data_IF_125353162385
#
_entry.id   IF_125353162385
#
_cell.length_a   1.000
_cell.length_b   1.000
_cell.length_c   1.000
_cell.angle_alpha   90.00
_cell.angle_beta   90.00
_cell.angle_gamma   90.00
#
_symmetry.space_group_name_H-M   'P 1'
#
loop_
_entity.id
_entity.type
_entity.pdbx_description
1 polymer ?
#
# COMPACT_ATOMS: atom_id res chain seq x y z
N UNK A 1 -19.40 -19.60 10.53
CA UNK A 1 -18.05 -20.07 11.07
C UNK A 1 -17.75 -19.06 11.38
N UNK A 2 -16.63 -19.40 12.79
CA UNK A 2 -15.90 -18.32 13.43
C UNK A 2 -14.83 -17.86 12.92
N UNK A 3 -14.85 -16.98 12.58
CA UNK A 3 -13.56 -15.90 11.80
C UNK A 3 -12.50 -16.24 12.72
N UNK A 4 -12.24 -16.33 14.00
CA UNK A 4 -11.35 -16.29 14.79
C UNK A 4 -10.53 -17.67 14.48
N UNK A 5 -11.39 -18.94 14.15
CA UNK A 5 -10.81 -20.26 13.79
C UNK A 5 -10.18 -20.27 12.51
N UNK A 6 -10.34 -19.65 11.42
CA UNK A 6 -10.04 -19.71 10.07
C UNK A 6 -8.96 -18.40 9.86
N UNK A 7 -8.93 -17.73 10.46
CA UNK A 7 -8.05 -16.66 10.68
C UNK A 7 -6.78 -17.18 11.42
N UNK A 8 -6.63 -18.01 12.33
CA UNK A 8 -5.83 -19.44 13.00
C UNK A 8 -5.21 -20.15 12.06
N UNK A 9 -6.12 -20.74 11.03
CA UNK A 9 -5.64 -21.44 9.73
C UNK A 9 -4.80 -20.72 8.86
N UNK A 10 -5.47 -19.77 8.50
CA UNK A 10 -4.29 -19.44 7.56
C UNK A 10 -3.12 -18.42 8.04
N UNK A 11 -3.09 -18.23 9.55
CA UNK A 11 -1.59 -17.74 10.22
C UNK A 11 -1.07 -19.12 10.33
N UNK A 12 -1.39 -20.14 10.67
CA UNK A 12 -0.55 -21.37 10.86
C UNK A 12 -0.08 -21.87 9.27
N UNK A 13 -0.64 -21.98 8.09
CA UNK A 13 -0.37 -21.79 6.79
C UNK A 13 0.82 -20.68 6.50
N UNK A 14 1.09 -19.46 6.74
CA UNK A 14 1.84 -18.43 6.68
C UNK A 14 2.95 -18.77 8.13
N UNK A 15 2.90 -19.28 8.82
CA UNK A 15 3.90 -19.63 10.52
C UNK A 15 5.05 -20.82 9.26
N UNK A 16 3.94 -21.61 8.86
CA UNK A 16 4.83 -22.82 8.06
C UNK A 16 5.77 -22.18 6.82
N UNK A 17 5.43 -21.40 6.27
CA UNK A 17 5.96 -21.10 4.88
C UNK A 17 7.13 -20.11 5.20
N UNK A 18 6.51 -19.32 6.31
CA UNK A 18 7.61 -18.26 7.35
C UNK A 18 9.26 -19.55 8.12
N UNK A 19 8.52 -20.75 8.51
CA UNK A 19 9.55 -21.03 9.50
C UNK A 19 10.92 -22.06 8.71
N UNK A 20 10.99 -22.06 7.60
CA UNK A 20 11.97 -22.22 6.61
C UNK A 20 13.30 -21.13 6.18
N UNK A 21 13.28 -19.78 6.90
CA UNK A 21 14.32 -19.15 6.39
C UNK A 21 14.43 -18.21 7.67
N UNK A 22 15.98 -18.49 7.53
CA UNK A 22 16.74 -17.24 9.43
C UNK A 22 16.60 -16.01 9.61
N UNK A 23 15.39 -15.30 8.59
CA UNK A 23 15.47 -13.50 8.22
C UNK A 23 14.14 -13.53 9.14
N UNK A 24 13.23 -13.97 8.94
CA UNK A 24 12.32 -13.27 9.99
C UNK A 24 11.91 -13.60 11.45
N UNK A 25 12.13 -12.62 12.65
CA UNK A 25 11.68 -12.88 14.04
C UNK A 25 10.25 -13.06 14.62
N UNK A 26 10.37 -13.90 15.16
CA UNK A 26 8.62 -14.02 15.32
C UNK A 26 7.86 -12.83 15.90
N UNK A 27 8.84 -11.84 16.30
CA UNK A 27 8.02 -10.30 16.54
C UNK A 27 7.69 -9.89 15.37
N UNK A 28 8.37 -9.87 14.54
CA UNK A 28 8.62 -9.06 12.95
C UNK A 28 6.93 -9.92 12.12
N UNK A 29 6.77 -11.33 12.69
CA UNK A 29 5.70 -11.81 11.96
C UNK A 29 4.29 -11.48 12.47
N UNK A 30 4.47 -10.87 14.28
CA UNK A 30 3.11 -11.07 14.86
C UNK A 30 3.00 -9.53 14.53
N UNK A 31 3.99 -8.72 14.24
CA UNK A 31 3.59 -7.08 13.65
C UNK A 31 2.79 -6.99 12.21
N UNK A 32 3.20 -8.21 11.13
CA UNK A 32 2.60 -8.22 10.01
C UNK A 32 1.11 -8.61 10.37
N UNK A 33 1.22 -9.77 11.17
CA UNK A 33 -0.24 -10.10 11.41
C UNK A 33 -1.43 -8.80 11.99
N UNK A 34 -0.67 -8.52 12.78
CA UNK A 34 -1.28 -7.44 13.55
C UNK A 34 -1.56 -6.33 12.58
N UNK A 35 -0.51 -5.65 11.74
CA UNK A 35 -0.87 -4.63 11.01
C UNK A 35 -2.05 -4.45 9.92
N UNK A 36 -1.77 -6.24 8.92
CA UNK A 36 -2.65 -6.73 8.01
C UNK A 36 -3.66 -7.08 8.23
N UNK A 37 -3.88 -7.87 9.99
CA UNK A 37 -5.44 -8.29 10.37
C UNK A 37 -5.94 -7.04 10.58
N UNK A 38 -5.19 -6.05 11.47
CA UNK A 38 -5.92 -4.62 12.36
C UNK A 38 -6.29 -3.71 10.34
N UNK A 39 -5.50 -3.81 9.37
CA UNK A 39 -5.70 -3.31 8.21
C UNK A 39 -7.09 -4.04 7.50
N UNK A 40 -7.21 -5.06 7.34
CA UNK A 40 -8.44 -6.43 6.87
C UNK A 40 -9.33 -5.97 7.37
N UNK A 41 -9.15 -5.93 9.33
CA UNK A 41 -10.33 -6.05 9.67
C UNK A 41 -10.64 -5.00 10.03
N UNK A 42 -10.51 -4.24 9.74
CA UNK A 42 -10.62 -2.51 10.29
C UNK A 42 -11.07 -2.21 8.47
N UNK A 43 -10.63 -2.54 7.50
CA UNK A 43 -11.77 -1.86 6.00
C UNK A 43 -12.73 -2.66 6.28
N UNK A 44 -12.96 -3.91 6.00
CA UNK A 44 -14.08 -4.71 5.93
C UNK A 44 -14.02 -6.26 6.39
N UNK A 45 -15.25 -6.99 7.15
CA UNK A 45 -15.44 -7.54 7.68
C UNK A 45 -15.70 -8.72 6.37
N UNK A 46 -16.08 -8.41 4.97
CA UNK A 46 -16.67 -9.13 4.45
C UNK A 46 -16.32 -9.12 2.84
N UNK A 47 -15.24 -8.64 2.99
CA UNK A 47 -14.44 -8.86 1.28
C UNK A 47 -14.70 -10.21 1.29
N UNK A 48 -14.95 -10.65 0.11
CA UNK A 48 -15.26 -12.47 0.31
C UNK A 48 -13.66 -12.92 0.69
N UNK A 49 -13.60 -13.58 1.57
CA UNK A 49 -12.23 -14.35 2.03
C UNK A 49 -11.45 -15.34 1.83
N UNK A 50 -12.61 -15.98 0.81
CA UNK A 50 -12.38 -16.71 -0.76
C UNK A 50 -11.44 -15.63 -1.86
N UNK A 51 -11.93 -14.98 -2.11
CA UNK A 51 -11.21 -14.20 -2.88
C UNK A 51 -9.75 -13.36 -2.80
N UNK A 52 -9.24 -13.31 -1.03
CA UNK A 52 -8.18 -12.93 -0.69
C UNK A 52 -7.71 -14.41 -0.49
N UNK A 53 -8.60 -15.15 0.16
CA UNK A 53 -7.61 -16.43 -0.11
C UNK A 53 -7.54 -17.47 -1.22
N UNK A 54 -8.16 -17.30 -1.93
CA UNK A 54 -8.10 -17.53 -3.68
C UNK A 54 -6.62 -17.01 -4.16
N UNK A 55 -6.27 -15.65 -3.72
CA UNK A 55 -4.98 -14.86 -4.00
C UNK A 55 -3.81 -15.03 -3.63
N UNK A 56 -4.08 -15.97 -1.95
CA UNK A 56 -2.79 -15.77 -1.29
C UNK A 56 -2.74 -17.49 -1.02
N UNK A 57 -3.73 -18.23 -1.17
CA UNK A 57 -3.70 -19.20 -1.20
C UNK A 57 -2.65 -20.42 -2.47
N UNK A 58 -2.84 -19.66 -3.56
CA UNK A 58 -2.16 -19.82 -4.91
C UNK A 58 -0.99 -19.79 -4.55
N UNK A 59 0.01 -18.68 -3.80
CA UNK A 59 1.30 -17.85 -3.64
C UNK A 59 2.06 -19.15 -2.49
N UNK A 60 1.08 -19.89 -1.56
CA UNK A 60 1.30 -21.28 -0.34
C UNK A 60 1.77 -21.87 -1.53
N UNK A 61 0.59 -22.50 -2.26
CA UNK A 61 0.84 -23.58 -3.04
C UNK A 61 1.77 -24.00 -3.96
N UNK A 62 1.92 -22.88 -5.06
CA UNK A 62 3.07 -22.45 -5.74
C UNK A 62 4.54 -22.29 -5.29
N UNK A 63 4.53 -21.93 -3.93
CA UNK A 63 5.66 -22.35 -2.97
C UNK A 63 5.99 -23.40 -2.28
N UNK A 64 5.13 -23.97 -2.45
CA UNK A 64 5.10 -25.87 -1.61
C UNK A 64 5.54 -26.41 -3.21
N UNK A 65 5.27 -26.51 -4.08
CA UNK A 65 5.37 -27.15 -5.08
C UNK A 65 6.87 -26.86 -5.77
N UNK A 66 7.87 -26.02 -5.21
CA UNK A 66 9.21 -25.22 -5.63
C UNK A 66 10.12 -26.29 -5.25
N UNK A 67 9.95 -26.74 -3.83
CA UNK A 67 10.77 -27.22 -2.64
C UNK A 67 10.61 -28.72 -2.63
N UNK A 68 9.68 -28.99 -2.95
CA UNK A 68 9.88 -31.22 -3.12
C UNK A 68 11.62 -31.28 -3.90
N UNK A 69 12.28 -31.26 -3.66
CA UNK A 69 13.58 -31.98 -3.39
C UNK A 69 14.86 -30.86 -3.46
N UNK A 70 14.96 -31.34 -1.82
CA UNK A 70 16.77 -32.15 -1.51
C UNK A 70 17.12 -31.78 0.03
N UNK A 71 17.50 -32.88 0.40
CA UNK A 71 17.70 -32.35 2.31
C UNK A 71 18.86 -31.93 2.62
N UNK A 72 18.58 -31.33 4.26
CA UNK A 72 19.72 -29.93 4.73
C UNK A 72 20.16 -31.17 5.43
N UNK A 73 21.60 -31.09 5.91
CA UNK A 73 22.49 -31.27 6.41
C UNK A 73 22.34 -30.23 8.06
N UNK A 74 22.73 -30.81 9.44
CA UNK A 74 22.41 -30.05 10.19
C UNK A 74 23.94 -29.12 10.57
N UNK A 75 22.78 -28.02 11.74
CA UNK A 75 23.26 -27.40 12.97
C UNK A 75 24.80 -27.18 13.59
N UNK A 76 25.31 -25.83 14.09
CA UNK A 76 26.26 -25.40 14.99
C UNK A 76 25.98 -23.30 14.88
N UNK A 77 25.02 -23.94 16.17
CA UNK A 77 25.58 -22.96 17.49
C UNK A 77 26.03 -21.65 17.73
N UNK A 78 25.41 -20.63 18.54
CA UNK A 78 25.86 -19.57 19.48
C UNK A 78 26.38 -18.13 19.34
N UNK A 79 25.90 -17.23 20.07
CA UNK A 79 24.91 -16.70 21.21
C UNK A 79 25.21 -14.77 20.36
N UNK A 80 24.19 -14.21 21.17
CA UNK A 80 24.62 -12.92 22.51
C UNK A 80 23.28 -12.61 23.00
N UNK A 81 23.27 -11.77 24.02
CA UNK A 81 22.35 -11.43 24.71
C UNK A 81 22.38 -10.03 25.26
N UNK A 82 21.42 -9.25 25.58
CA UNK A 82 21.05 -7.74 26.26
C UNK A 82 21.18 -5.88 25.60
N UNK A 83 19.92 -5.60 25.18
CA UNK A 83 20.12 -4.52 26.15
C UNK A 83 18.68 -4.11 26.10
N UNK A 84 17.41 -4.35 26.78
CA UNK A 84 16.58 -3.64 26.94
C UNK A 84 16.29 -2.57 27.84
N UNK A 85 16.15 -1.45 27.70
CA UNK A 85 15.52 -0.88 28.86
C UNK A 85 13.88 -0.57 29.08
N UNK A 86 13.56 -0.81 30.47
CA UNK A 86 12.02 -1.11 31.02
C UNK A 86 11.64 -0.15 31.16
N UNK A 87 10.06 0.68 31.10
CA UNK A 87 9.42 1.16 31.65
C UNK A 87 8.04 1.68 30.59
N UNK A 88 7.00 0.28 31.16
CA UNK A 88 6.17 1.11 32.58
C UNK A 88 4.86 1.74 32.51
N UNK A 89 4.16 1.04 31.54
CA UNK A 89 2.15 1.64 31.71
C UNK A 89 1.39 0.52 30.71
N UNK A 90 0.36 0.05 31.12
CA UNK A 90 -0.28 -0.57 30.23
C UNK A 90 -1.47 0.92 29.81
N UNK A 91 -1.63 1.18 28.81
CA UNK A 91 -2.68 1.45 28.22
C UNK A 91 -2.62 1.16 26.43
N UNK A 92 -3.82 0.73 26.12
CA UNK A 92 -3.84 0.38 25.00
C UNK A 92 -3.42 1.09 23.76
N UNK A 93 -2.45 0.61 23.08
CA UNK A 93 -1.55 1.08 22.47
C UNK A 93 -2.45 1.94 20.60
N UNK A 94 -2.82 3.24 20.61
CA UNK A 94 -3.61 3.77 20.06
C UNK A 94 -3.22 4.43 18.72
N UNK A 95 -2.94 4.59 17.96
CA UNK A 95 -2.12 5.45 17.09
C UNK A 95 -1.57 6.90 17.88
N UNK A 96 -2.21 7.41 18.77
CA UNK A 96 -2.17 8.53 19.48
C UNK A 96 -0.21 7.93 19.85
N UNK A 97 -0.10 6.81 20.23
CA UNK A 97 1.56 6.78 20.55
C UNK A 97 2.61 7.05 19.74
N UNK A 98 2.47 6.78 18.56
CA UNK A 98 3.26 6.31 17.48
C UNK A 98 3.31 7.96 17.05
N UNK A 99 2.67 9.00 17.26
CA UNK A 99 2.77 10.33 17.20
C UNK A 99 3.36 11.50 18.10
N UNK A 100 4.44 11.51 17.92
CA UNK A 100 4.99 12.67 19.28
C UNK A 100 4.61 13.73 18.80
N UNK A 101 4.75 14.28 17.58
CA UNK A 101 4.89 16.02 16.88
C UNK A 101 3.22 16.49 16.38
N UNK A 102 2.38 15.40 15.56
CA UNK A 102 0.74 16.11 15.07
C UNK A 102 0.27 15.41 15.29
N UNK A 103 -0.66 15.12 16.72
CA UNK A 103 -1.70 14.41 16.84
C UNK A 103 -3.04 14.68 16.58
N UNK A 104 -3.31 15.78 15.42
CA UNK A 104 -4.33 16.48 15.51
C UNK A 104 -4.36 15.65 13.47
N UNK A 105 -2.83 15.20 13.00
CA UNK A 105 -3.41 13.74 11.90
C UNK A 105 -3.47 12.20 11.90
N UNK A 106 -2.87 12.20 13.07
CA UNK A 106 -3.33 10.99 13.44
C UNK A 106 -5.02 10.28 13.97
N UNK A 107 -5.66 11.91 14.82
CA UNK A 107 -7.08 11.54 14.97
C UNK A 107 -7.85 11.53 14.09
N UNK A 108 -7.11 12.48 12.79
CA UNK A 108 -8.15 12.74 11.42
C UNK A 108 -8.13 11.32 10.80
N UNK A 109 -6.89 10.64 10.99
CA UNK A 109 -6.95 9.50 9.95
C UNK A 109 -7.98 8.34 10.79
N UNK A 110 -7.51 8.17 12.00
CA UNK A 110 -8.56 7.15 12.66
C UNK A 110 -10.04 7.34 12.61
N UNK A 111 -10.61 8.18 12.48
CA UNK A 111 -11.55 8.95 12.31
C UNK A 111 -12.16 8.36 10.90
N UNK A 112 -11.24 8.66 9.82
CA UNK A 112 -11.50 8.54 8.66
C UNK A 112 -11.22 7.49 7.67
N UNK A 113 -10.99 6.43 8.41
CA UNK A 113 -10.22 5.05 8.26
C UNK A 113 -11.86 3.99 8.99
N UNK A 114 -12.29 4.62 10.25
CA UNK A 114 -13.26 3.56 11.28
C UNK A 114 -14.59 4.64 10.45
N UNK A 115 -14.93 5.77 9.89
CA UNK A 115 -15.54 6.02 9.04
C UNK A 115 -15.91 5.33 7.31
N UNK A 116 -15.07 5.29 6.65
CA UNK A 116 -15.17 4.53 6.00
C UNK A 116 -15.40 3.19 5.82
N UNK A 117 -15.10 2.10 6.93
CA UNK A 117 -14.81 1.18 7.43
C UNK A 117 -16.61 0.86 7.74
N UNK A 118 -17.17 1.54 8.38
CA UNK A 118 -18.82 1.80 8.68
C UNK A 118 -19.64 1.88 7.36
N UNK A 119 -19.46 3.18 6.76
CA UNK A 119 -19.85 3.22 5.37
C UNK A 119 -19.60 2.04 4.60
N UNK A 120 -18.74 1.16 3.83
CA UNK A 120 -18.46 0.29 3.45
C UNK A 120 -19.37 -0.53 3.66
N UNK A 121 -19.54 -1.29 5.27
CA UNK A 121 -20.56 -2.48 5.73
C UNK A 121 -21.75 -1.79 5.83
N UNK A 122 -22.21 -0.62 5.88
CA UNK A 122 -23.73 -0.11 5.72
C UNK A 122 -24.04 -0.23 4.81
N UNK A 123 -23.08 0.15 3.67
CA UNK A 123 -23.55 0.27 2.24
C UNK A 123 -23.67 -1.10 1.25
N UNK A 124 -23.07 -2.34 1.88
CA UNK A 124 -23.63 -3.42 1.13
C UNK A 124 -25.17 -3.75 1.90
N UNK A 125 -25.63 -3.29 2.68
CA UNK A 125 -27.06 -3.63 3.83
C UNK A 125 -27.94 -2.78 2.54
N UNK A 126 -27.88 -1.58 2.32
CA UNK A 126 -28.72 -0.80 1.33
C UNK A 126 -29.38 -1.67 -0.01
N UNK A 127 -30.30 -1.72 0.05
CA UNK A 127 -31.45 -2.56 -0.86
C UNK A 127 -31.43 -1.43 -1.93
N UNK A 128 -31.77 -0.12 -1.85
CA UNK A 128 -31.83 1.13 -2.54
C UNK A 128 -30.56 1.45 -2.79
N UNK A 129 -29.67 1.71 -4.03
CA UNK A 129 -28.81 2.06 -4.32
C UNK A 129 -28.50 3.39 -4.36
N UNK A 130 -29.10 4.54 -4.30
CA UNK A 130 -29.42 5.95 -4.44
C UNK A 130 -29.56 6.69 -3.26
N UNK A 131 -29.95 5.72 -1.77
CA UNK A 131 -29.58 5.80 -0.22
C UNK A 131 -28.04 6.03 0.31
N UNK A 132 -27.09 5.14 -0.89
CA UNK A 132 -25.57 5.11 -0.78
C UNK A 132 -25.22 6.40 -0.46
N UNK A 133 -25.84 7.10 -1.23
CA UNK A 133 -25.15 8.78 -0.97
C UNK A 133 -25.59 9.07 0.00
N UNK A 134 -26.95 9.36 0.47
CA UNK A 134 -27.47 10.08 1.52
C UNK A 134 -26.22 9.52 3.13
N UNK A 135 -26.05 8.07 2.78
CA UNK A 135 -24.99 7.65 3.81
C UNK A 135 -24.08 7.97 4.26
N UNK A 136 -23.37 8.44 2.83
CA UNK A 136 -21.95 8.85 2.89
C UNK A 136 -22.01 9.74 3.56
N UNK A 137 -22.96 10.60 2.99
CA UNK A 137 -23.24 12.20 3.59
C UNK A 137 -23.72 12.19 5.00
N UNK A 138 -24.13 11.66 5.48
CA UNK A 138 -24.23 11.02 6.84
C UNK A 138 -23.15 11.22 7.78
N UNK A 139 -22.38 9.80 7.21
CA UNK A 139 -20.88 9.59 7.85
C UNK A 139 -19.87 10.95 7.46
N UNK A 140 -19.71 11.49 6.48
CA UNK A 140 -18.92 12.39 6.46
C UNK A 140 -19.11 13.56 7.56
N UNK A 141 -20.71 13.93 7.31
CA UNK A 141 -20.78 14.85 8.25
C UNK A 141 -20.79 14.35 10.06
N UNK A 142 -20.94 12.94 10.10
CA UNK A 142 -20.72 12.90 11.60
C UNK A 142 -19.29 12.50 12.21
N UNK A 143 -18.38 12.03 10.85
CA UNK A 143 -16.88 12.11 11.08
C UNK A 143 -16.28 13.35 11.37
N UNK A 144 -16.97 14.72 10.73
CA UNK A 144 -16.19 16.25 11.03
C UNK A 144 -17.15 16.71 12.38
N UNK A 145 -17.97 16.07 12.54
CA UNK A 145 -18.37 16.54 13.88
C UNK A 145 -17.99 15.66 14.92
N UNK A 146 -17.65 14.64 15.21
CA UNK A 146 -16.40 14.04 15.86
C UNK A 146 -15.24 14.23 15.93
N UNK A 147 -14.81 14.76 14.39
CA UNK A 147 -12.90 15.35 14.79
C UNK A 147 -13.25 16.86 15.48
N UNK A 148 -13.96 17.48 15.28
CA UNK A 148 -14.33 18.58 15.31
C UNK A 148 -14.33 18.94 17.00
N UNK A 149 -15.02 17.98 17.56
CA UNK A 149 -15.22 17.32 18.94
C UNK A 149 -13.66 17.15 19.96
N UNK A 150 -13.18 16.35 18.71
CA UNK A 150 -11.40 15.80 19.34
C UNK A 150 -10.87 16.77 19.43
N UNK A 151 -10.54 18.47 18.38
CA UNK A 151 -10.18 19.28 18.33
C UNK A 151 -10.66 20.58 19.79
N UNK A 152 -11.60 20.09 20.15
CA UNK A 152 -12.09 21.33 21.28
C UNK A 152 -12.92 22.44 20.34
N UNK A 153 -12.86 22.69 19.08
CA UNK A 153 -13.66 23.43 18.18
C UNK A 153 -14.70 23.17 17.97
N UNK A 154 -15.85 24.41 17.72
CA UNK A 154 -17.13 24.66 17.36
C UNK A 154 -17.20 23.67 16.03
N UNK A 155 -18.62 23.32 15.80
CA UNK A 155 -18.41 22.29 14.50
C UNK A 155 -18.15 23.06 13.24
N UNK A 156 -18.48 24.70 12.94
CA UNK A 156 -18.70 25.24 11.79
C UNK A 156 -17.16 25.18 11.40
N UNK A 157 -16.13 25.64 12.57
CA UNK A 157 -14.67 26.15 12.45
C UNK A 157 -14.22 24.95 12.17
N UNK A 158 -14.64 23.60 11.77
CA UNK A 158 -14.03 22.97 11.32
C UNK A 158 -13.63 22.87 9.87
N UNK A 159 -14.14 23.91 8.79
CA UNK A 159 -13.97 23.65 7.57
C UNK A 159 -12.97 25.15 7.70
N UNK A 160 -12.80 25.80 8.08
CA UNK A 160 -11.95 26.89 8.46
C UNK A 160 -10.62 26.17 9.17
N UNK A 161 -10.39 25.14 9.69
CA UNK A 161 -8.95 24.45 10.71
C UNK A 161 -8.64 23.47 9.25
N UNK A 162 -9.88 23.00 8.53
CA UNK A 162 -9.12 21.89 7.37
C UNK A 162 -8.54 22.72 6.45
N UNK A 163 -9.09 23.99 6.15
CA UNK A 163 -8.68 24.79 5.06
C UNK A 163 -7.51 25.32 5.36
N UNK A 164 -6.84 25.56 6.74
CA UNK A 164 -5.72 26.14 7.28
C UNK A 164 -4.82 24.94 7.37
N UNK A 165 -5.17 23.90 7.90
CA UNK A 165 -4.32 22.83 7.69
C UNK A 165 -3.38 22.27 6.40
N UNK A 166 -4.69 22.50 5.31
CA UNK A 166 -3.72 22.28 4.12
C UNK A 166 -3.05 23.17 3.21
N UNK A 167 -4.06 24.92 2.99
CA UNK A 167 -3.31 25.77 2.07
C UNK A 167 -2.73 26.51 3.03
N UNK A 168 -2.67 26.99 4.15
CA UNK A 168 -2.32 28.20 5.29
C UNK A 168 -0.93 27.79 5.64
N UNK A 169 -0.50 26.23 5.74
CA UNK A 169 0.75 26.09 6.85
C UNK A 169 1.82 26.40 6.09
N UNK A 170 2.28 26.30 5.02
CA UNK A 170 3.67 26.34 4.31
C UNK A 170 3.13 26.55 2.62
N UNK A 171 4.43 27.87 2.00
CA UNK A 171 4.91 28.16 0.97
C UNK A 171 4.98 27.03 0.02
N UNK A 172 6.05 25.93 0.42
CA UNK A 172 6.41 25.14 -0.09
C UNK A 172 5.42 24.08 0.06
N UNK A 173 4.36 23.55 0.59
CA UNK A 173 3.59 22.93 0.42
C UNK A 173 1.92 23.11 -0.49
N UNK A 174 1.97 24.40 -0.73
CA UNK A 174 1.32 24.62 -1.65
C UNK A 174 2.14 24.37 -3.17
N UNK A 175 3.65 24.54 -3.23
CA UNK A 175 4.09 24.20 -4.55
C UNK A 175 3.90 22.67 -4.87
N UNK A 176 3.80 22.20 -3.57
CA UNK A 176 3.71 20.64 -3.78
C UNK A 176 2.44 20.34 -3.99
N UNK A 177 1.46 20.96 -3.40
CA UNK A 177 -0.37 20.66 -4.04
C UNK A 177 -0.40 21.43 -5.60
N UNK A 178 -0.02 22.15 -5.87
CA UNK A 178 0.30 22.43 -7.68
C UNK A 178 0.55 21.43 -8.12
N UNK A 179 1.98 20.77 -7.63
CA UNK A 179 2.85 19.75 -8.23
C UNK A 179 1.83 18.72 -8.49
N UNK A 180 1.30 17.86 -7.43
CA UNK A 180 0.17 16.90 -6.94
C UNK A 180 -1.15 17.15 -8.19
N UNK A 181 -1.83 18.39 -8.05
CA UNK A 181 -3.05 18.25 -8.64
C UNK A 181 -2.31 18.54 -10.48
N UNK A 182 -1.36 19.45 -10.61
CA UNK A 182 -0.65 18.81 -12.13
C UNK A 182 -0.55 17.37 -12.62
N UNK A 183 -0.04 16.26 -11.67
CA UNK A 183 -0.32 15.04 -11.87
C UNK A 183 -1.23 14.17 -11.99
N UNK A 184 -2.43 14.98 -11.00
CA UNK A 184 -3.55 14.56 -11.38
C UNK A 184 -4.12 14.92 -12.33
N UNK A 185 -4.14 15.97 -13.21
CA UNK A 185 -4.95 16.39 -14.05
C UNK A 185 -4.20 15.82 -15.18
N UNK A 186 -3.11 15.61 -15.61
CA UNK A 186 -2.42 14.96 -16.66
C UNK A 186 -3.07 12.98 -16.25
N UNK A 187 -2.97 12.49 -15.38
CA UNK A 187 -3.39 11.18 -14.80
C UNK A 187 -4.96 11.41 -15.70
N UNK A 188 -5.82 12.14 -15.12
CA UNK A 188 -6.87 11.79 -15.95
C UNK A 188 -7.24 12.25 -17.13
N UNK A 189 -6.18 13.29 -17.93
CA UNK A 189 -6.32 13.21 -19.47
C UNK A 189 -5.64 12.24 -20.23
N UNK A 190 -5.09 11.40 -19.80
CA UNK A 190 -4.71 10.60 -20.35
C UNK A 190 -5.09 9.25 -19.89
N UNK A 191 -6.21 8.99 -18.73
CA UNK A 191 -6.77 8.06 -18.68
C UNK A 191 -8.06 8.21 -19.53
N UNK A 192 -8.83 9.31 -20.20
CA UNK A 192 -9.19 9.78 -20.93
C UNK A 192 -9.22 9.66 -22.21
N UNK A 193 -8.18 9.82 -22.43
CA UNK A 193 -7.61 9.73 -24.19
C UNK A 193 -7.05 8.33 -24.33
N UNK A 194 -6.66 7.23 -23.22
CA UNK A 194 -6.96 6.08 -23.61
C UNK A 194 -7.94 5.44 -23.85
N UNK A 195 -9.25 6.22 -22.78
CA UNK A 195 -10.50 5.51 -23.12
C UNK A 195 -11.05 6.01 -24.25
N UNK A 196 -11.20 6.73 -25.41
CA UNK A 196 -11.13 6.96 -26.56
C UNK A 196 -10.61 6.44 -27.22
N UNK A 197 -9.26 5.33 -27.15
CA UNK A 197 -8.61 4.48 -28.10
C UNK A 197 -9.07 3.38 -27.88
N UNK A 198 -10.23 2.72 -26.98
CA UNK A 198 -10.89 1.61 -26.69
C UNK A 198 -9.97 0.32 -26.15
N UNK A 199 -8.39 0.77 -25.98
CA UNK A 199 -7.74 -0.49 -25.67
C UNK A 199 -6.61 0.17 -24.61
N UNK A 200 -6.36 -0.27 -23.34
CA UNK A 200 -5.37 -0.19 -22.70
C UNK A 200 -4.25 -1.14 -22.27
N UNK A 201 -3.45 -0.88 -22.51
CA UNK A 201 -2.09 -2.34 -22.37
C UNK A 201 -1.19 -2.47 -21.18
N UNK A 202 -0.46 -2.77 -20.58
CA UNK A 202 0.22 -2.78 -19.81
C UNK A 202 1.40 -1.49 -19.49
N UNK A 203 1.73 -1.01 -20.34
CA UNK A 203 2.61 0.05 -20.23
C UNK A 203 1.70 1.68 -20.48
N UNK A 204 0.27 1.54 -20.36
CA UNK A 204 -0.33 2.40 -20.20
C UNK A 204 -0.77 2.36 -18.51
N UNK A 205 -0.56 1.50 -18.07
CA UNK A 205 -1.07 1.25 -16.21
C UNK A 205 0.25 1.52 -15.58
N UNK A 206 2.03 1.50 -16.05
CA UNK A 206 2.98 2.00 -15.46
C UNK A 206 2.71 3.48 -15.74
N UNK A 207 2.34 4.67 -16.55
CA UNK A 207 1.85 5.55 -16.14
C UNK A 207 1.68 6.21 -15.20
N UNK A 208 0.09 5.50 -14.60
CA UNK A 208 -0.08 5.50 -12.94
C UNK A 208 0.95 4.98 -12.03
N UNK A 209 1.95 4.36 -12.28
CA UNK A 209 2.57 3.75 -11.42
C UNK A 209 4.11 5.08 -11.62
N UNK A 210 4.10 5.26 -12.51
CA UNK A 210 4.82 7.04 -12.34
C UNK A 210 4.59 8.14 -11.85
N UNK A 211 3.11 8.51 -12.07
CA UNK A 211 2.37 9.51 -11.91
C UNK A 211 2.08 9.45 -9.91
N UNK A 212 2.05 8.59 -9.72
CA UNK A 212 1.97 7.79 -8.55
C UNK A 212 3.71 8.16 -7.35
N UNK A 213 4.13 7.70 -7.83
CA UNK A 213 5.72 7.40 -7.21
C UNK A 213 5.87 8.87 -7.15
N UNK A 214 5.55 9.74 -7.93
CA UNK A 214 6.17 11.51 -8.43
C UNK A 214 5.49 12.19 -6.94
N UNK A 215 3.72 11.70 -6.85
CA UNK A 215 3.73 12.48 -5.80
C UNK A 215 3.80 12.39 -4.16
N UNK A 216 4.40 10.57 -4.29
CA UNK A 216 4.84 10.31 -3.17
C UNK A 216 6.55 10.78 -3.02
N UNK A 217 7.39 10.43 -3.89
CA UNK A 217 8.52 10.84 -3.45
C UNK A 217 8.55 12.65 -3.74
N UNK A 218 7.88 13.80 -3.94
CA UNK A 218 8.03 14.94 -4.00
C UNK A 218 7.14 14.84 -2.20
N UNK A 219 6.59 14.42 -2.29
CA UNK A 219 5.76 14.50 -0.68
C UNK A 219 7.22 13.80 0.29
N UNK A 220 7.93 12.65 0.01
CA UNK A 220 9.11 12.76 1.26
C UNK A 220 9.88 13.44 1.15
N UNK A 221 10.33 14.32 0.50
CA UNK A 221 11.00 15.53 0.25
C UNK A 221 10.87 16.69 0.98
N UNK A 222 9.12 17.11 1.07
CA UNK A 222 9.26 18.28 0.89
C UNK A 222 7.77 18.13 2.70
N UNK A 223 7.13 17.33 2.53
CA UNK A 223 6.47 17.17 3.49
C UNK A 223 6.05 15.61 3.62
N UNK A 224 6.37 15.23 4.77
CA UNK A 224 6.45 13.63 4.76
C UNK A 224 5.20 13.44 5.67
N UNK A 225 4.77 14.09 7.14
CA UNK A 225 3.56 14.05 7.65
C UNK A 225 2.24 13.95 6.79
N UNK A 226 2.21 15.76 5.96
CA UNK A 226 1.61 15.62 5.40
C UNK A 226 0.86 14.44 4.27
N UNK A 227 2.07 14.02 3.32
CA UNK A 227 2.38 12.84 2.69
C UNK A 227 1.43 11.75 3.30
N UNK A 228 2.10 11.28 4.35
CA UNK A 228 1.45 9.80 5.05
C UNK A 228 -0.35 10.40 4.96
N UNK A 229 -0.80 11.67 5.79
CA UNK A 229 -1.93 12.03 6.14
C UNK A 229 -3.27 11.60 4.65
N UNK A 230 -2.36 12.44 3.53
CA UNK A 230 -2.94 12.06 2.38
C UNK A 230 -2.83 10.82 2.02
N UNK A 231 -1.96 10.08 2.18
CA UNK A 231 -2.08 8.65 1.56
C UNK A 231 -3.20 8.04 1.89
N UNK A 232 -3.19 8.36 3.47
CA UNK A 232 -4.69 7.30 3.65
C UNK A 232 -6.04 7.90 3.45
N UNK A 233 -5.99 8.81 3.73
CA UNK A 233 -7.52 10.09 2.66
C UNK A 233 -7.49 9.09 1.66
N UNK A 234 -6.77 9.10 0.99
CA UNK A 234 -6.69 8.76 -0.23
C UNK A 234 -7.02 7.14 -0.54
N UNK A 235 -6.42 6.33 0.03
CA UNK A 235 -6.77 5.27 0.53
C UNK A 235 -8.52 4.99 0.70
N UNK A 236 -8.99 5.85 1.35
CA UNK A 236 -10.62 5.82 1.92
C UNK A 236 -11.08 6.31 0.50
N UNK A 237 -10.63 7.64 0.19
CA UNK A 237 -11.16 7.64 -1.51
C UNK A 237 -11.54 6.28 -2.64
N UNK A 238 -9.89 5.91 -2.56
CA UNK A 238 -10.13 5.20 -3.78
C UNK A 238 -11.57 4.09 -3.14
N UNK A 239 -11.47 3.47 -1.82
CA UNK A 239 -12.36 2.31 -1.63
C UNK A 239 -13.70 2.89 -1.80
N UNK A 240 -13.82 4.22 -1.39
CA UNK A 240 -15.61 4.68 -1.62
C UNK A 240 -15.84 4.55 -3.17
N UNK A 241 -14.99 4.83 -4.65
CA UNK A 241 -14.92 4.77 -5.57
C UNK A 241 -15.26 3.28 -5.79
N UNK A 242 -14.52 2.44 -5.15
CA UNK A 242 -15.23 1.11 -5.56
C UNK A 242 -16.31 0.59 -4.74
N UNK A 243 -16.57 0.96 -3.37
CA UNK A 243 -17.81 0.94 -3.53
C UNK A 243 -19.18 1.75 -4.19
N UNK A 244 -18.75 2.63 -5.08
CA UNK A 244 -19.58 3.39 -5.91
C UNK A 244 -20.17 2.65 -7.23
N UNK A 245 -18.37 2.02 -7.78
CA UNK A 245 -18.60 1.55 -8.54
C UNK A 245 -19.52 -0.31 -8.65
N UNK A 246 -18.71 -0.62 -7.97
CA UNK A 246 -19.35 -2.30 -7.48
C UNK A 246 -21.04 -1.94 -6.93
N UNK A 247 -21.52 -1.63 -6.48
CA UNK A 247 -22.65 -1.34 -6.11
C UNK A 247 -23.63 -0.66 -7.23
N UNK A 248 -22.82 -0.26 -7.89
CA UNK A 248 -23.59 0.47 -9.37
C UNK A 248 -24.72 1.63 -8.73
N UNK A 249 -23.77 2.47 -7.89
CA UNK A 249 -24.43 3.63 -6.80
C UNK A 249 -24.75 4.73 -8.28
N UNK A 250 -26.58 5.52 -8.70
CA UNK A 250 -26.50 6.50 -9.45
C UNK A 250 -26.24 7.56 -8.94
N UNK A 251 -25.34 8.59 -9.61
CA UNK A 251 -25.42 8.39 -10.86
C UNK A 251 -23.71 8.12 -11.18
N UNK A 252 -23.03 7.81 -10.43
CA UNK A 252 -21.80 7.51 -10.46
C UNK A 252 -21.33 6.38 -11.16
N UNK A 253 -21.89 5.34 -11.15
CA UNK A 253 -21.43 4.03 -11.61
C UNK A 253 -21.25 4.21 -12.92
N UNK A 254 -21.94 4.54 -13.56
CA UNK A 254 -21.79 4.41 -15.25
C UNK A 254 -20.36 5.13 -15.41
N UNK A 255 -20.06 6.30 -15.21
CA UNK A 255 -19.00 6.81 -15.74
C UNK A 255 -17.60 6.44 -15.24
N UNK A 256 -17.90 5.93 -13.46
CA UNK A 256 -16.68 5.57 -12.95
C UNK A 256 -16.09 4.04 -13.80
N UNK A 257 -17.20 3.39 -14.29
CA UNK A 257 -16.94 2.11 -15.30
C UNK A 257 -16.64 2.36 -16.31
N UNK A 258 -17.22 3.23 -16.88
CA UNK A 258 -16.92 3.12 -18.71
C UNK A 258 -15.20 4.15 -18.23
N UNK A 259 -14.74 5.05 -17.46
CA UNK A 259 -13.42 5.70 -17.02
C UNK A 259 -12.10 4.34 -16.55
N UNK A 260 -12.85 2.98 -15.61
CA UNK A 260 -12.12 2.22 -14.79
C UNK A 260 -11.79 0.63 -15.63
N UNK A 261 -12.60 0.39 -15.89
CA UNK A 261 -13.05 -0.70 -16.70
C UNK A 261 -11.90 -1.26 -18.06
N UNK A 262 -11.43 -0.03 -18.86
CA UNK A 262 -10.20 -0.37 -19.70
C UNK A 262 -9.23 -0.79 -19.10
N UNK A 263 -8.67 -0.25 -17.88
CA UNK A 263 -7.62 -0.58 -17.11
C UNK A 263 -7.48 -1.70 -16.39
N UNK A 264 -8.66 -2.18 -15.94
CA UNK A 264 -8.56 -3.84 -15.27
C UNK A 264 -7.67 -4.34 -15.52
N UNK A 265 -7.05 -5.35 -14.91
CA UNK A 265 -5.79 -6.24 -14.81
C UNK A 265 -6.52 -7.47 -14.96
N UNK A 266 -5.49 -8.30 -15.08
CA UNK A 266 -5.99 -9.34 -15.07
C UNK A 266 -6.02 -10.17 -14.04
N UNK A 267 -5.79 -9.61 -13.22
CA UNK A 267 -5.67 -10.18 -11.97
C UNK A 267 -7.06 -9.36 -10.93
N UNK A 268 -7.61 -8.70 -11.66
CA UNK A 268 -8.48 -7.86 -11.23
C UNK A 268 -10.08 -8.80 -11.31
N UNK A 269 -11.07 -9.27 -10.77
CA UNK A 269 -11.91 -10.00 -11.11
C UNK A 269 -13.30 -8.60 -10.87
N UNK A 270 -14.07 -8.87 -10.20
CA UNK A 270 -15.42 -7.78 -10.30
C UNK A 270 -15.25 -6.86 -9.19
N UNK A 271 -14.20 -6.66 -8.60
CA UNK A 271 -13.31 -5.98 -7.94
C UNK A 271 -12.08 -5.26 -8.82
N UNK A 272 -11.87 -3.86 -8.39
CA UNK A 272 -10.89 -3.36 -9.37
C UNK A 272 -9.89 -2.91 -8.27
N UNK A 273 -9.03 -4.28 -7.39
CA UNK A 273 -8.28 -3.84 -6.47
C UNK A 273 -7.41 -3.91 -6.93
N UNK A 274 -6.10 -3.43 -8.38
CA UNK A 274 -4.81 -2.99 -8.62
C UNK A 274 -4.56 -1.56 -8.53
N UNK A 275 -6.16 -0.67 -8.68
CA UNK A 275 -5.51 0.81 -8.12
C UNK A 275 -5.08 1.13 -6.55
N UNK A 276 -6.35 0.06 -5.93
CA UNK A 276 -6.19 0.33 -4.48
C UNK A 276 -4.69 -0.16 -4.07
N UNK A 277 -4.23 -1.43 -4.25
CA UNK A 277 -2.98 -2.18 -4.29
C UNK A 277 -1.75 -1.82 -4.53
N UNK A 278 -1.76 -0.53 -5.84
CA UNK A 278 -0.56 0.32 -6.51
C UNK A 278 -0.34 1.11 -5.83
N UNK A 279 -1.81 2.09 -4.73
CA UNK A 279 -1.73 3.23 -3.53
C UNK A 279 -1.08 2.67 -2.70
N UNK A 280 -1.63 1.33 -2.08
CA UNK A 280 -0.96 0.61 -0.85
C UNK A 280 0.68 0.17 -0.92
N UNK A 281 1.12 -0.62 -2.45
CA UNK A 281 2.23 -0.53 -2.50
C UNK A 281 3.23 0.55 -2.36
N UNK A 282 2.61 1.88 -2.85
CA UNK A 282 3.85 2.57 -3.05
C UNK A 282 4.00 3.32 -1.32
N UNK A 283 2.88 3.95 -0.79
CA UNK A 283 2.78 4.54 0.48
C UNK A 283 3.10 3.45 1.90
N UNK A 284 2.86 2.16 2.02
CA UNK A 284 2.88 1.16 2.38
C UNK A 284 4.11 1.51 3.63
N UNK A 285 5.74 1.32 2.91
CA UNK A 285 6.59 1.95 3.64
C UNK A 285 6.45 3.22 4.64
N UNK A 286 5.68 4.05 4.75
CA UNK A 286 5.44 5.22 5.22
C UNK A 286 4.19 4.61 6.06
N UNK A 287 3.29 4.13 5.93
CA UNK A 287 2.47 3.89 7.11
C UNK A 287 2.79 2.86 7.74
N UNK A 288 4.02 2.15 7.77
CA UNK A 288 4.35 1.14 8.36
C UNK A 288 5.03 1.91 9.58
N UNK A 289 6.11 2.84 8.97
CA UNK A 289 6.87 3.54 9.25
C UNK A 289 6.51 5.62 9.12
N UNK A 290 5.63 5.74 10.19
CA UNK A 290 5.63 7.06 9.84
C UNK A 290 6.69 8.18 10.22
N UNK A 291 6.88 8.92 9.83
CA UNK A 291 8.31 9.86 9.86
C UNK A 291 7.76 11.13 9.98
N UNK A 292 8.86 12.21 10.46
CA UNK A 292 8.22 13.43 10.67
C UNK A 292 8.79 14.90 9.97
N UNK A 293 10.24 14.55 10.09
CA UNK A 293 11.20 14.82 9.58
C UNK A 293 11.90 14.60 8.69
N UNK A 294 12.15 13.37 8.27
CA UNK A 294 13.61 13.07 7.40
C UNK A 294 13.27 11.17 6.84
N UNK A 295 12.97 11.32 5.56
CA UNK A 295 12.97 9.63 5.35
C UNK A 295 13.86 9.13 5.10
N UNK A 296 13.77 7.71 5.98
CA UNK A 296 14.44 6.42 5.92
C UNK A 296 14.76 5.91 5.12
N UNK A 297 15.78 5.09 4.35
CA UNK A 297 15.45 4.61 3.14
C UNK A 297 14.60 3.30 2.92
N UNK A 298 13.73 2.93 3.49
CA UNK A 298 13.33 1.83 3.53
C UNK A 298 11.57 2.68 3.01
N UNK A 299 11.51 3.83 3.68
CA UNK A 299 10.47 4.70 2.88
C UNK A 299 10.38 4.53 0.97
N UNK A 300 11.79 4.29 0.95
CA UNK A 300 11.40 4.49 -0.83
C UNK A 300 11.34 2.69 -1.49
N UNK A 301 11.25 1.68 -0.37
CA UNK A 301 10.77 0.58 -0.74
C UNK A 301 9.63 0.21 -1.85
N UNK A 302 8.80 0.77 -1.79
CA UNK A 302 7.50 1.39 -2.75
C UNK A 302 7.66 1.81 -4.22
N UNK A 303 8.32 3.32 -3.95
CA UNK A 303 9.01 3.26 -5.07
C UNK A 303 10.02 2.66 -6.13
N UNK A 304 10.84 1.95 -5.32
CA UNK A 304 11.84 1.54 -5.85
C UNK A 304 11.33 -0.05 -6.74
N UNK A 305 10.65 -0.96 -5.53
CA UNK A 305 9.76 -1.99 -6.29
C UNK A 305 8.98 -2.04 -7.36
N UNK A 306 8.03 -1.19 -6.68
CA UNK A 306 6.41 -1.02 -7.68
C UNK A 306 6.47 0.21 -8.58
N UNK A 307 6.92 0.97 -8.29
CA UNK A 307 6.93 2.32 -8.82
C UNK A 307 7.72 1.90 -10.35
N UNK A 308 9.37 1.76 -10.15
CA UNK A 308 10.18 1.70 -10.73
C UNK A 308 10.55 0.19 -11.26
N UNK A 309 10.92 -0.82 -10.43
CA UNK A 309 11.28 -1.75 -10.69
C UNK A 309 10.23 -2.66 -11.23
N UNK A 310 9.15 -2.73 -11.17
CA UNK A 310 7.95 -3.70 -11.88
C UNK A 310 7.49 -2.85 -13.17
N UNK A 311 7.49 -1.53 -13.23
CA UNK A 311 7.86 -1.14 -14.47
C UNK A 311 8.67 -1.16 -15.53
N UNK A 312 10.03 -1.38 -14.96
CA UNK A 312 11.07 -1.03 -15.64
C UNK A 312 10.93 -2.81 -16.16
N UNK A 313 10.78 -3.95 -15.18
CA UNK A 313 10.62 -5.54 -15.22
C UNK A 313 9.35 -5.24 -17.08
N UNK A 314 8.38 -4.92 -16.89
CA UNK A 314 7.24 -4.85 -17.96
C UNK A 314 7.74 -4.17 -19.38
N UNK A 315 8.03 -3.03 -18.97
CA UNK A 315 8.86 -2.71 -20.37
C UNK A 315 9.97 -2.99 -21.14
N UNK A 316 10.69 -3.36 -19.91
CA UNK A 316 11.82 -3.94 -20.85
C UNK A 316 12.09 -5.52 -21.36
N UNK A 317 10.91 -5.98 -20.55
CA UNK A 317 10.89 -7.27 -20.32
C UNK A 317 9.92 -7.51 -21.24
N UNK A 318 8.79 -6.54 -21.97
CA UNK A 318 7.73 -6.82 -22.93
C UNK A 318 8.97 -6.95 -24.52
N UNK A 319 9.36 -5.74 -24.64
CA UNK A 319 9.97 -5.06 -25.76
C UNK A 319 11.53 -6.26 -26.05
N UNK A 320 12.22 -6.29 -25.00
CA UNK A 320 13.82 -6.64 -25.46
C UNK A 320 13.85 -8.17 -24.73
N UNK A 321 12.99 -8.62 -23.82
CA UNK A 321 12.45 -10.04 -23.26
C UNK A 321 13.13 -11.52 -24.14
N UNK A 322 13.75 -12.11 -24.35
CA UNK A 322 14.22 -13.59 -25.25
C UNK A 322 13.93 -14.39 -23.78
N UNK A 323 15.34 -14.39 -23.01
CA UNK A 323 15.05 -15.54 -22.34
C UNK A 323 14.46 -15.41 -21.04
N UNK A 324 13.28 -16.38 -21.38
CA UNK A 324 12.21 -16.73 -20.05
C UNK A 324 12.28 -17.21 -18.85
N UNK A 325 12.41 -17.13 -17.59
CA UNK A 325 12.19 -18.02 -16.73
C UNK A 325 11.61 -19.48 -16.72
N UNK A 326 12.67 -20.59 -16.00
CA UNK A 326 11.77 -21.88 -16.25
C UNK A 326 9.93 -22.31 -15.97
N UNK A 327 9.53 -22.08 -16.82
CA UNK A 327 7.73 -22.62 -16.49
C UNK A 327 7.73 -21.37 -16.10
N UNK A 328 8.03 -20.15 -16.18
CA UNK A 328 7.49 -18.66 -15.91
C UNK A 328 7.08 -17.63 -17.36
N UNK A 329 6.55 -16.77 -17.09
CA UNK A 329 6.01 -15.97 -18.08
C UNK A 329 6.94 -14.43 -18.68
N UNK A 330 7.54 -14.39 -17.04
CA UNK A 330 8.57 -12.84 -17.03
C UNK A 330 9.79 -13.42 -17.61
N UNK A 331 10.75 -12.89 -17.94
CA UNK A 331 11.78 -12.62 -18.48
C UNK A 331 12.74 -12.11 -17.66
N UNK A 332 14.05 -13.00 -17.71
CA UNK A 332 15.46 -12.47 -17.14
C UNK A 332 15.71 -10.80 -17.36
N UNK A 333 15.97 -10.88 -18.85
CA UNK A 333 15.82 -9.57 -18.94
C UNK A 333 14.85 -8.32 -18.21
N UNK A 334 13.84 -8.30 -17.60
CA UNK A 334 12.85 -7.80 -16.86
C UNK A 334 13.22 -7.76 -15.42
N UNK A 335 13.83 -9.25 -15.32
CA UNK A 335 14.05 -8.92 -13.76
C UNK A 335 15.50 -8.19 -13.70
N UNK A 336 16.48 -8.16 -14.42
CA UNK A 336 17.54 -7.42 -14.50
C UNK A 336 17.36 -5.99 -14.72
N UNK A 337 16.58 -5.39 -15.52
CA UNK A 337 15.83 -4.49 -15.79
C UNK A 337 15.11 -3.81 -14.20
N UNK A 338 14.72 -4.79 -13.77
CA UNK A 338 14.21 -4.18 -12.13
C UNK A 338 15.28 -4.26 -10.92
N UNK A 339 16.19 -5.07 -11.21
CA UNK A 339 17.44 -5.11 -10.09
C UNK A 339 18.09 -3.68 -10.23
N UNK A 340 17.97 -3.46 -11.76
CA UNK A 340 19.06 -2.05 -11.88
C UNK A 340 18.33 -0.67 -11.74
N UNK A 341 17.05 -0.91 -11.71
CA UNK A 341 15.75 0.06 -11.01
C UNK A 341 16.05 0.12 -9.90
N UNK A 342 15.57 -0.54 -8.96
CA UNK A 342 15.90 -0.77 -7.82
C UNK A 342 16.84 -0.19 -6.99
N UNK A 343 17.91 -0.57 -7.27
CA UNK A 343 19.15 -0.63 -7.06
C UNK A 343 19.82 1.20 -6.70
N UNK A 344 19.20 1.76 -7.63
CA UNK A 344 19.82 2.91 -8.79
C UNK A 344 18.65 3.75 -7.41
N UNK A 345 17.18 3.61 -7.70
CA UNK A 345 16.47 4.46 -6.87
C UNK A 345 16.94 4.51 -5.15
N UNK A 346 17.41 3.08 -4.96
CA UNK A 346 17.60 3.06 -3.47
C UNK A 346 19.26 3.64 -3.46
N UNK A 347 20.03 3.68 -3.64
CA UNK A 347 21.29 4.48 -3.88
C UNK A 347 20.79 5.79 -4.25
N UNK A 348 20.02 6.57 -5.28
CA UNK A 348 20.25 8.20 -5.46
C UNK A 348 19.37 8.68 -3.96
N UNK A 349 18.17 7.47 -3.26
CA UNK A 349 17.55 8.04 -2.23
C UNK A 349 18.84 8.14 -0.65
N UNK A 350 19.62 7.40 -0.61
CA UNK A 350 20.57 7.56 0.51
C UNK A 350 21.38 8.97 0.90
N UNK A 351 21.47 9.37 -0.12
CA UNK A 351 22.14 10.86 0.51
C UNK A 351 21.08 11.82 1.16
N UNK A 352 19.87 11.40 0.91
CA UNK A 352 18.45 12.44 1.56
C UNK A 352 17.87 11.64 2.87
N UNK A 353 18.25 10.52 3.50
CA UNK A 353 17.86 9.43 4.44
C UNK A 353 18.91 10.11 6.08
N UNK A 354 17.87 10.12 6.82
CA UNK A 354 19.08 9.60 8.11
C UNK A 354 19.55 8.87 8.36
N UNK A 355 20.48 9.00 9.22
CA UNK A 355 21.11 7.89 9.99
C UNK A 355 20.58 6.91 10.94
N UNK A 356 21.27 5.63 10.98
CA UNK A 356 21.92 5.22 10.04
C UNK A 356 20.95 4.52 8.45
N UNK A 357 21.87 4.67 7.75
CA UNK A 357 21.60 4.13 6.45
C UNK A 357 22.57 3.08 6.18
N UNK A 358 21.71 2.07 5.59
CA UNK A 358 21.37 0.86 4.85
C UNK A 358 22.75 1.49 3.55
N UNK A 359 24.03 0.42 3.56
CA UNK A 359 25.21 -0.07 2.47
C UNK A 359 24.61 -0.30 1.42
N UNK A 360 24.95 0.41 0.39
CA UNK A 360 25.37 -0.20 -1.31
C UNK A 360 24.91 -1.55 -1.49
N UNK A 361 25.97 -2.56 -0.72
CA UNK A 361 26.02 -3.36 -0.89
C UNK A 361 24.55 -3.88 -0.17
N UNK A 362 23.89 -3.51 1.11
CA UNK A 362 22.55 -3.90 1.11
C UNK A 362 21.36 -3.67 0.13
N UNK A 363 22.08 -2.36 -0.07
CA UNK A 363 20.95 -2.58 -1.58
C UNK A 363 20.87 -2.59 -2.79
N UNK A 364 22.14 -3.49 -3.01
CA UNK A 364 22.00 -4.33 -4.19
C UNK A 364 21.40 -5.58 -4.32
N UNK A 365 21.71 -6.13 -2.52
CA UNK A 365 20.92 -7.89 -2.23
C UNK A 365 19.36 -7.73 -2.31
N UNK A 366 19.04 -6.46 -1.54
CA UNK A 366 17.65 -6.08 -1.63
C UNK A 366 16.92 -6.04 -2.97
N UNK A 367 17.42 -5.36 -3.73
CA UNK A 367 17.30 -4.98 -5.23
C UNK A 367 17.37 -6.55 -5.95
N UNK A 368 18.17 -7.29 -5.71
CA UNK A 368 18.26 -8.83 -5.82
C UNK A 368 17.25 -9.14 -5.67
N UNK A 369 17.09 -9.53 -4.35
CA UNK A 369 15.86 -10.22 -3.68
C UNK A 369 14.43 -9.77 -4.40
N UNK A 370 14.29 -8.52 -4.37
CA UNK A 370 12.89 -7.97 -5.21
C UNK A 370 12.94 -8.59 -6.48
N UNK A 371 13.98 -8.67 -7.16
CA UNK A 371 13.82 -9.36 -8.77
C UNK A 371 13.27 -10.78 -8.89
N UNK A 372 14.12 -11.35 -8.12
CA UNK A 372 13.98 -12.73 -8.06
C UNK A 372 12.65 -13.13 -7.57
N UNK A 373 12.28 -12.56 -6.14
CA UNK A 373 10.48 -12.92 -5.75
C UNK A 373 9.79 -12.27 -6.96
N UNK A 374 9.77 -11.00 -7.26
CA UNK A 374 9.20 -10.47 -8.32
C UNK A 374 9.00 -11.78 -9.87
N UNK A 375 9.91 -12.43 -10.45
CA UNK A 375 9.95 -13.36 -11.20
C UNK A 375 9.48 -14.60 -10.58
N UNK A 376 8.92 -14.98 -9.86
CA UNK A 376 8.61 -16.14 -9.18
C UNK A 376 6.96 -16.01 -8.40
N UNK A 377 6.68 -15.06 -8.13
CA UNK A 377 6.01 -14.50 -8.02
C UNK A 377 4.37 -13.99 -8.87
N UNK A 378 3.17 -14.39 -8.37
CA UNK A 378 1.95 -13.76 -9.63
C UNK A 378 0.81 -13.13 -8.75
N UNK A 379 0.43 -11.98 -9.01
CA UNK A 379 -1.09 -11.63 -8.52
C UNK A 379 -0.99 -10.50 -7.01
N UNK A 380 0.27 -10.87 -6.69
CA UNK A 380 0.37 -10.08 -5.41
C UNK A 380 1.60 -8.85 -5.27
N UNK A 381 2.10 -9.05 -6.43
CA UNK A 381 3.54 -8.20 -6.18
C UNK A 381 3.69 -6.59 -6.11
N UNK A 382 2.34 -5.90 -6.19
CA UNK A 382 1.84 -4.65 -5.98
C UNK A 382 2.27 -4.68 -4.37
N UNK A 383 1.93 -5.38 -4.00
CA UNK A 383 1.89 -5.70 -2.26
C UNK A 383 3.13 -6.23 -1.36
N UNK A 384 3.63 -7.44 -1.77
CA UNK A 384 4.53 -8.10 -0.94
C UNK A 384 6.03 -7.74 -1.51
N UNK A 385 6.46 -6.92 -2.83
CA UNK A 385 7.35 -6.32 -3.01
C UNK A 385 7.65 -5.28 -1.77
N UNK A 386 6.98 -4.01 -1.80
CA UNK A 386 7.47 -2.90 -1.07
C UNK A 386 7.36 -3.37 0.25
N UNK A 387 6.68 -4.40 0.68
CA UNK A 387 6.85 -4.84 1.81
C UNK A 387 8.09 -5.55 2.65
N UNK A 388 8.39 -6.69 1.78
CA UNK A 388 9.99 -7.39 1.71
C UNK A 388 10.99 -5.91 1.49
N UNK A 389 10.77 -5.52 0.74
CA UNK A 389 11.76 -4.08 0.50
C UNK A 389 12.03 -3.35 1.97
N UNK A 390 10.69 -2.71 2.64
CA UNK A 390 10.40 -2.17 4.04
C UNK A 390 11.23 -3.19 4.74
N UNK A 391 11.17 -4.40 5.28
CA UNK A 391 11.79 -5.37 6.19
C UNK A 391 13.31 -5.45 5.83
N UNK A 392 13.33 -5.21 4.90
CA UNK A 392 15.01 -6.00 4.20
C UNK A 392 15.83 -4.76 4.31
N UNK A 393 15.33 -3.55 4.09
CA UNK A 393 15.90 -1.92 4.84
C UNK A 393 15.59 -1.46 6.05
#
# INVERSE_FOLDING_TARGET
>A
MDCRLETEACLRQVEQAVAGEEVCTEETIEKIRDVVSRFVCSLCPQLPFDMIESQLGSVVDDIMQTHLHEPIPDSHSFPYSHFYPKTGNNSSIGLDGMYGEQPAYGRLVEIAVSSTAVFTGLATIITNKVYVNGLLLLIISLALFIYSLSLEIAPLDIFTHLYSLVFISSSTRNCLLIFWLFNVLVSIAFGVAVNLQGKSTTIHRKFFHLTVSLIYISGLYLDISFTWLCGWLWLCIFVIIEIFRYFEVPPWSESLNNFLLPFKDEQDTHFLLTPIFLLLGIFMPLFLSPSTKFPQLHHFAGVASVGVGDSLAAIIGSKFGVHKWPGRKKTMEGSLAMLVGCFFVLLSARPFCTFPVSSPFTCFLVSLALSLVEAFTSNIDNLLLPFLGFFML
#
